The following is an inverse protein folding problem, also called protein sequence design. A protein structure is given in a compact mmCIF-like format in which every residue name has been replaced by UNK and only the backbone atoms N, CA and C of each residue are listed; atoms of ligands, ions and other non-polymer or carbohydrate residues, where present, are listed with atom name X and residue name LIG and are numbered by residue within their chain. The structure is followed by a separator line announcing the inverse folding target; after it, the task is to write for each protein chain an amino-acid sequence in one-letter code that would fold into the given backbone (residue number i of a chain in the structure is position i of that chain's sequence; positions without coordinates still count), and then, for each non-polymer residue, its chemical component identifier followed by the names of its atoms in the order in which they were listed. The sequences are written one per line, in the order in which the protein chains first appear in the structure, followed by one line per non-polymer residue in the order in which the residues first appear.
data_IF_950048384269
#
_entry.id   IF_950048384269
#
_cell.length_a   1.000
_cell.length_b   1.000
_cell.length_c   1.000
_cell.angle_alpha   90.00
_cell.angle_beta   90.00
_cell.angle_gamma   90.00
#
_symmetry.space_group_name_H-M   'P 1'
#
loop_
_entity.id
_entity.type
_entity.pdbx_description
1 polymer ?
#
# COMPACT_ATOMS: atom_id res chain seq x y z
N UNK A 1 -14.95 4.58 0.24
CA UNK A 1 -14.93 4.17 -1.00
C UNK A 1 -13.08 4.32 -1.06
N UNK A 2 -12.59 3.61 -2.22
CA UNK A 2 -11.07 4.03 -1.91
C UNK A 2 -10.98 3.99 -3.54
N UNK A 3 -10.63 4.56 -3.92
CA UNK A 3 -10.03 4.89 -6.04
C UNK A 3 -8.60 5.15 -6.01
N UNK A 4 -8.12 4.25 -7.31
CA UNK A 4 -6.76 3.87 -7.47
C UNK A 4 -6.15 5.18 -8.30
N UNK A 5 -5.25 5.24 -8.16
CA UNK A 5 -4.26 6.11 -8.95
C UNK A 5 -3.20 5.58 -9.64
N UNK A 6 -2.87 5.61 -10.77
CA UNK A 6 -1.18 5.73 -11.48
C UNK A 6 -0.58 6.33 -11.13
N UNK A 7 0.89 5.81 -10.55
CA UNK A 7 1.68 6.90 -10.02
C UNK A 7 2.91 6.24 -10.48
N UNK A 8 4.34 7.12 -10.81
CA UNK A 8 5.16 5.92 -11.22
C UNK A 8 6.28 5.83 -9.88
N UNK A 9 6.96 4.13 -10.43
CA UNK A 9 7.40 3.59 -8.87
C UNK A 9 8.39 4.42 -8.16
N UNK A 10 9.09 5.21 -8.49
CA UNK A 10 10.01 5.85 -7.42
C UNK A 10 9.34 6.53 -7.19
N UNK A 11 8.07 7.55 -7.37
CA UNK A 11 7.51 8.21 -6.14
C UNK A 11 6.28 7.59 -5.32
N UNK A 12 5.76 6.34 -5.89
CA UNK A 12 5.17 5.09 -5.45
C UNK A 12 5.99 5.18 -3.72
N UNK A 13 7.35 4.73 -4.19
CA UNK A 13 8.07 4.05 -3.16
C UNK A 13 8.25 5.35 -2.06
N UNK A 14 8.89 6.19 -2.41
CA UNK A 14 9.48 7.37 -1.79
C UNK A 14 8.22 7.73 -0.80
N UNK A 15 6.91 7.72 -1.62
CA UNK A 15 6.05 8.18 -0.41
C UNK A 15 5.47 7.11 0.16
N UNK A 16 6.14 6.10 0.13
CA UNK A 16 5.64 5.02 1.15
C UNK A 16 3.87 4.19 0.88
N UNK A 17 3.39 4.60 -0.44
CA UNK A 17 2.04 4.50 -1.08
C UNK A 17 1.64 3.24 -1.02
N UNK A 18 0.14 2.97 -0.42
CA UNK A 18 0.03 1.49 0.07
C UNK A 18 -0.83 1.21 -1.58
N UNK A 19 -0.06 -0.19 -1.95
CA UNK A 19 -0.60 -0.51 -3.37
C UNK A 19 -2.10 -0.86 -3.02
N UNK A 20 -3.23 -0.45 -4.24
CA UNK A 20 -4.69 -0.78 -4.03
C UNK A 20 -5.21 -2.30 -3.92
N UNK A 21 -4.59 -3.20 -4.56
CA UNK A 21 -4.78 -4.22 -3.99
C UNK A 21 -5.31 -4.50 -2.54
N UNK A 22 -4.36 -3.81 -1.87
CA UNK A 22 -4.33 -4.14 -0.32
C UNK A 22 -5.13 -3.14 0.26
N UNK A 23 -5.82 -2.12 -0.27
CA UNK A 23 -6.86 -1.38 0.17
C UNK A 23 -8.57 -1.99 0.43
N UNK A 24 -8.21 -3.09 0.02
CA UNK A 24 -10.21 -3.55 0.36
C UNK A 24 -10.43 -5.01 1.55
N UNK A 25 -8.67 -4.97 2.56
CA UNK A 25 -8.75 -5.70 3.71
C UNK A 25 -7.87 -5.28 4.23
N UNK A 26 -7.65 -3.89 4.99
CA UNK A 26 -7.06 -3.03 5.73
C UNK A 26 -8.51 -2.60 6.65
N UNK A 27 -7.39 -2.31 7.88
CA UNK A 27 -7.84 -1.75 9.09
C UNK A 27 -7.18 -0.14 8.89
N UNK A 28 -7.48 0.66 8.98
CA UNK A 28 -7.22 2.20 9.24
C UNK A 28 -6.88 2.28 10.54
N UNK A 29 -5.51 3.29 10.92
CA UNK A 29 -5.21 3.42 11.89
C UNK A 29 -5.93 4.64 12.65
N UNK A 30 -6.23 6.12 11.92
CA UNK A 30 -7.22 6.71 11.72
C UNK A 30 -7.76 7.54 10.86
N UNK A 31 -8.68 8.11 11.02
CA UNK A 31 -9.37 8.74 10.04
C UNK A 31 -8.47 9.30 8.73
N UNK A 32 -9.26 9.33 7.33
CA UNK A 32 -8.42 9.48 6.34
C UNK A 32 -9.81 10.64 5.35
N UNK A 33 -8.99 11.66 5.25
CA UNK A 33 -9.96 13.14 4.27
C UNK A 33 -9.57 12.35 2.69
N UNK A 34 -10.72 12.57 2.69
CA UNK A 34 -11.05 12.34 0.75
C UNK A 34 -9.92 12.99 0.12
N UNK A 35 -9.25 12.58 -1.04
CA UNK A 35 -8.48 13.50 -1.67
C UNK A 35 -6.78 13.13 -1.15
N UNK A 36 -6.84 12.11 0.19
CA UNK A 36 -5.36 11.99 0.85
C UNK A 36 -5.32 10.57 -0.04
N UNK A 37 -3.92 11.03 0.16
CA UNK A 37 -3.13 9.23 -0.07
C UNK A 37 -3.15 8.20 0.95
N UNK A 38 -3.30 7.27 0.68
CA UNK A 38 -3.07 6.12 1.71
C UNK A 38 -1.90 5.58 1.54
N UNK A 39 -1.06 5.14 2.91
CA UNK A 39 0.12 4.69 3.10
C UNK A 39 0.73 3.61 3.84
N UNK A 40 1.58 3.24 3.75
CA UNK A 40 1.63 2.01 4.71
C UNK A 40 1.40 2.22 6.12
N UNK A 41 2.03 3.13 6.60
CA UNK A 41 1.80 3.68 8.18
C UNK A 41 0.53 3.90 8.56
N UNK A 42 -0.32 4.34 7.79
CA UNK A 42 -1.68 4.64 7.94
C UNK A 42 -2.63 3.29 8.19
N UNK A 43 -1.97 1.66 8.18
CA UNK A 43 -2.99 0.68 8.20
C UNK A 43 -2.33 -0.19 9.25
N UNK A 44 -3.09 -0.99 9.57
CA UNK A 44 -2.64 -2.24 10.97
C UNK A 44 -1.69 -3.06 9.70
N UNK A 45 -1.11 -4.19 10.74
CA UNK A 45 -0.42 -5.01 10.22
C UNK A 45 -0.60 -5.93 9.46
N UNK A 46 -0.34 -6.43 8.68
CA UNK A 46 -1.11 -7.69 7.34
C UNK A 46 -0.10 -8.75 7.69
N UNK A 47 0.19 -9.10 8.79
CA UNK A 47 1.21 -10.26 8.70
C UNK A 47 0.48 -11.46 8.55
N UNK A 48 -0.49 -12.03 8.24
CA UNK A 48 -0.76 -13.36 7.82
C UNK A 48 -1.24 -12.95 5.93
N UNK A 49 -1.55 -11.70 5.75
CA UNK A 49 -1.15 -11.66 4.18
C UNK A 49 -0.53 -12.65 3.21
N UNK A 50 -1.14 -13.52 2.55
CA UNK A 50 -0.41 -14.14 1.46
C UNK A 50 -0.09 -13.08 0.36
N UNK A 51 -1.00 -12.32 0.21
CA UNK A 51 -0.24 -11.03 -1.02
C UNK A 51 1.11 -9.97 -0.70
N UNK A 52 0.59 -9.68 0.83
CA UNK A 52 1.76 -9.29 1.24
C UNK A 52 3.06 -9.71 1.30
N UNK A 53 3.41 -10.93 1.43
CA UNK A 53 4.18 -12.27 1.57
C UNK A 53 4.76 -12.01 -0.22
N UNK A 54 4.08 -12.22 -1.19
CA UNK A 54 4.84 -12.56 -2.54
C UNK A 54 4.59 -10.65 -2.76
N UNK A 55 4.03 -9.81 -2.71
CA UNK A 55 4.78 -8.95 -2.86
C UNK A 55 5.74 -8.14 -2.35
N UNK A 56 6.76 -8.57 -1.17
CA UNK A 56 7.44 -8.49 -0.66
C UNK A 56 8.42 -9.18 -1.44
N UNK A 57 8.37 -10.58 -1.77
CA UNK A 57 9.18 -10.87 -2.97
C UNK A 57 9.67 -10.91 -4.34
N UNK A 58 8.05 -9.76 -4.87
CA UNK A 58 8.38 -9.28 -6.12
C UNK A 58 9.29 -7.59 -5.83
N UNK A 59 9.32 -7.24 -4.40
CA UNK A 59 9.84 -6.05 -4.46
C UNK A 59 11.27 -6.34 -4.45
N UNK A 60 11.29 -7.75 -3.75
CA UNK A 60 13.19 -7.91 -3.55
C UNK A 60 13.82 -8.31 -5.13
N UNK A 61 12.60 -9.10 -5.78
CA UNK A 61 13.15 -9.42 -7.04
C UNK A 61 13.64 -8.09 -7.99
N UNK A 62 12.74 -6.92 -8.07
CA UNK A 62 12.41 -6.06 -8.97
C UNK A 62 13.74 -4.72 -8.83
N UNK A 63 13.68 -4.74 -7.33
CA UNK A 63 14.31 -3.62 -7.05
C UNK A 63 15.96 -4.35 -6.21
N UNK A 64 16.31 -5.49 -6.70
CA UNK A 64 17.72 -5.47 -6.64
C UNK A 64 19.12 -4.47 -6.60
#
# INVERSE_FOLDING_TARGET
MVNGIFEKADIVKKGNLLPLAFANCVTLKADICIGNLITWDMIDNLEDSYLLKIRKEQDAFVWR
#
